data_IF_006993516765
#
_entry.id   IF_006993516765
#
_cell.length_a   1.000
_cell.length_b   1.000
_cell.length_c   1.000
_cell.angle_alpha   90.00
_cell.angle_beta   90.00
_cell.angle_gamma   90.00
#
_symmetry.space_group_name_H-M   'P 1'
#
loop_
_entity.id
_entity.type
_entity.pdbx_description
1 polymer ?
#
# COMPACT_ATOMS: atom_id res chain seq x y z
N UNK A 1 -13.95 43.70 -52.58
CA UNK A 1 -12.24 43.50 -52.33
C UNK A 1 -12.60 42.16 -51.44
N UNK A 2 -12.68 40.88 -51.92
CA UNK A 2 -11.73 39.78 -51.82
C UNK A 2 -10.81 39.71 -50.55
N UNK A 3 -11.54 38.19 -50.17
CA UNK A 3 -11.11 37.32 -49.10
C UNK A 3 -9.68 37.53 -48.74
N UNK A 4 -9.95 37.31 -47.16
CA UNK A 4 -8.90 36.04 -46.81
C UNK A 4 -9.27 35.86 -45.16
N UNK A 5 -9.72 34.20 -44.91
CA UNK A 5 -9.90 33.58 -43.69
C UNK A 5 -8.49 33.79 -43.64
N UNK A 6 -8.41 33.37 -42.10
CA UNK A 6 -6.62 33.16 -41.57
C UNK A 6 -6.88 32.39 -40.18
N UNK A 7 -7.81 31.32 -40.48
CA UNK A 7 -7.42 30.35 -39.13
C UNK A 7 -6.10 30.41 -38.44
N UNK A 8 -6.29 30.70 -36.96
CA UNK A 8 -4.99 30.35 -36.31
C UNK A 8 -5.43 29.37 -35.74
N UNK A 9 -4.79 28.01 -36.68
CA UNK A 9 -4.25 26.85 -36.13
C UNK A 9 -3.28 27.26 -35.09
N UNK A 10 -3.79 27.59 -33.60
CA UNK A 10 -2.45 27.38 -32.60
C UNK A 10 -2.15 25.67 -32.41
N UNK A 11 -1.02 25.55 -33.44
CA UNK A 11 0.18 24.87 -33.15
C UNK A 11 0.12 24.09 -31.59
N UNK A 12 -0.38 22.85 -31.72
CA UNK A 12 -0.38 22.15 -30.44
C UNK A 12 1.35 21.82 -30.12
N UNK A 13 2.12 23.32 -29.79
CA UNK A 13 3.17 22.36 -29.38
C UNK A 13 3.48 21.27 -28.64
N UNK A 14 4.41 20.19 -29.33
CA UNK A 14 4.35 19.01 -29.14
C UNK A 14 4.91 19.30 -27.42
N UNK A 15 4.35 18.33 -27.11
CA UNK A 15 4.71 17.85 -25.24
C UNK A 15 5.92 17.42 -25.18
N UNK A 16 7.04 18.37 -24.68
CA UNK A 16 7.99 17.99 -24.30
C UNK A 16 8.24 17.07 -23.52
N UNK A 17 8.61 15.87 -23.42
CA UNK A 17 8.81 14.71 -22.84
C UNK A 17 10.17 15.20 -22.27
N UNK A 18 10.30 15.87 -21.42
CA UNK A 18 11.71 16.55 -20.48
C UNK A 18 11.42 17.26 -19.88
N UNK A 19 10.02 16.26 -18.54
CA UNK A 19 10.24 16.51 -16.68
C UNK A 19 10.61 15.34 -16.96
N UNK A 20 12.19 15.74 -16.74
CA UNK A 20 12.79 14.70 -14.97
C UNK A 20 12.32 15.52 -14.02
N UNK A 21 11.36 15.02 -13.62
CA UNK A 21 10.91 15.86 -12.04
C UNK A 21 12.34 14.95 -11.45
N UNK A 22 13.34 16.08 -11.26
CA UNK A 22 14.46 15.54 -10.01
C UNK A 22 14.18 15.67 -8.30
N UNK A 23 13.13 14.43 -7.85
CA UNK A 23 12.70 14.37 -6.87
C UNK A 23 14.28 14.33 -6.04
N UNK A 24 14.44 15.75 -5.09
CA UNK A 24 15.60 16.19 -4.33
C UNK A 24 15.18 15.44 -3.19
N UNK A 25 16.14 15.57 -2.56
CA UNK A 25 16.70 14.97 -0.94
C UNK A 25 15.35 15.20 -0.12
N UNK A 26 14.72 17.02 -0.07
CA UNK A 26 13.72 17.66 0.87
C UNK A 26 12.70 16.62 0.56
N UNK A 27 12.17 16.50 -1.32
CA UNK A 27 10.77 15.96 -1.51
C UNK A 27 10.99 14.16 -0.49
N UNK A 28 12.08 13.73 -0.32
CA UNK A 28 12.35 12.29 0.29
C UNK A 28 11.43 12.58 2.00
N UNK A 29 11.91 13.88 2.33
CA UNK A 29 12.28 14.09 4.17
C UNK A 29 11.23 14.20 4.17
N UNK A 30 10.42 15.00 3.52
CA UNK A 30 9.02 15.25 3.77
C UNK A 30 7.51 14.27 3.22
N UNK A 31 8.43 13.40 2.21
CA UNK A 31 7.13 11.82 2.13
C UNK A 31 7.69 11.05 3.54
N UNK A 32 8.98 11.37 3.77
CA UNK A 32 8.76 10.16 4.91
C UNK A 32 8.26 10.65 6.46
N UNK A 33 8.31 11.97 6.25
CA UNK A 33 7.41 12.61 7.53
C UNK A 33 6.41 12.51 7.28
N UNK A 34 5.79 12.81 6.07
CA UNK A 34 4.25 12.28 5.89
C UNK A 34 3.42 11.07 6.41
N UNK A 35 4.59 9.86 6.16
CA UNK A 35 4.01 8.78 5.84
C UNK A 35 4.42 8.51 8.05
N UNK A 36 5.21 8.49 8.11
CA UNK A 36 5.16 9.27 9.85
C UNK A 36 4.04 9.37 10.96
N UNK A 37 3.58 10.42 10.16
CA UNK A 37 1.98 10.72 10.27
C UNK A 37 0.71 10.05 10.34
N UNK A 38 0.79 9.69 8.83
CA UNK A 38 -0.20 8.54 8.74
C UNK A 38 -0.31 7.69 9.75
N UNK A 39 0.57 7.27 9.44
CA UNK A 39 1.16 6.03 11.24
C UNK A 39 0.36 6.42 12.17
N UNK A 40 0.51 7.44 12.52
CA UNK A 40 -0.11 8.22 14.04
C UNK A 40 -1.30 7.89 13.75
N UNK A 41 -2.06 8.73 12.97
CA UNK A 41 -3.24 8.82 12.31
C UNK A 41 -4.06 7.73 12.12
N UNK A 42 -3.82 6.74 12.09
CA UNK A 42 -4.22 5.51 11.48
C UNK A 42 -5.07 4.56 12.39
N UNK A 43 -5.88 3.97 11.88
CA UNK A 43 -6.27 2.47 13.23
C UNK A 43 -5.19 1.76 13.28
N UNK A 44 -5.14 1.01 14.10
CA UNK A 44 -4.14 0.16 14.35
C UNK A 44 -4.11 -0.87 13.19
N UNK A 45 -5.19 -1.54 12.70
CA UNK A 45 -4.92 -2.24 10.94
C UNK A 45 -4.17 -1.97 9.99
N UNK A 46 -4.40 -0.04 9.62
CA UNK A 46 -4.02 0.35 9.09
C UNK A 46 -2.53 0.57 9.09
N UNK A 47 -2.47 1.10 9.82
CA UNK A 47 -0.80 1.04 10.69
C UNK A 47 -0.46 0.20 10.38
N UNK A 48 -0.37 -1.40 11.22
CA UNK A 48 0.27 -2.26 10.52
C UNK A 48 0.22 -2.43 9.18
N UNK A 49 -0.38 -2.06 8.00
CA UNK A 49 -0.29 -2.59 6.66
C UNK A 49 0.85 -1.37 6.28
N UNK A 50 1.06 -0.14 6.51
CA UNK A 50 1.83 0.66 6.59
C UNK A 50 2.97 0.31 7.11
N UNK A 51 3.80 -0.04 8.21
CA UNK A 51 4.25 -0.61 8.90
C UNK A 51 4.97 -1.36 7.66
N UNK A 52 4.26 -2.72 7.19
CA UNK A 52 4.78 -3.83 6.12
C UNK A 52 5.41 -2.94 4.95
N UNK A 53 5.34 -1.93 4.84
CA UNK A 53 6.02 -1.16 3.35
C UNK A 53 7.79 -0.76 4.21
N UNK A 54 8.07 -0.87 4.96
CA UNK A 54 9.47 -0.98 5.61
C UNK A 54 10.18 -1.73 4.89
N UNK A 55 11.62 -0.85 4.68
CA UNK A 55 12.78 -2.09 4.28
C UNK A 55 12.67 -3.57 4.83
N UNK A 56 12.92 -4.72 4.03
CA UNK A 56 12.74 -6.19 4.56
C UNK A 56 13.77 -6.51 5.46
N UNK A 57 14.82 -5.73 5.31
CA UNK A 57 16.28 -5.71 6.04
C UNK A 57 15.62 -5.65 7.99
N UNK A 58 14.81 -5.17 7.99
CA UNK A 58 14.41 -4.10 9.21
C UNK A 58 13.92 -4.65 10.21
N UNK A 59 14.70 -5.22 11.31
CA UNK A 59 13.64 -5.66 12.35
C UNK A 59 12.71 -4.91 13.19
N UNK A 60 11.96 -5.91 13.93
CA UNK A 60 10.43 -5.00 14.60
C UNK A 60 10.90 -4.00 15.54
N UNK A 61 12.44 -4.15 16.12
CA UNK A 61 12.61 -3.39 16.51
C UNK A 61 13.16 -1.38 16.11
N UNK A 62 13.75 -1.67 14.74
CA UNK A 62 14.07 -0.58 13.72
C UNK A 62 12.78 -0.11 13.70
N UNK A 63 11.77 -0.70 13.18
CA UNK A 63 10.56 -0.44 12.42
C UNK A 63 9.77 0.58 13.81
N UNK A 64 9.79 -0.34 15.10
CA UNK A 64 9.13 0.35 16.10
C UNK A 64 10.27 1.32 16.54
N UNK A 65 11.25 1.99 16.75
CA UNK A 65 11.80 3.34 17.06
C UNK A 65 11.63 4.29 15.58
N UNK A 66 11.23 3.72 14.49
CA UNK A 66 11.56 4.66 13.38
C UNK A 66 10.53 5.26 13.66
N UNK A 67 9.30 4.34 13.98
CA UNK A 67 7.94 4.81 13.51
C UNK A 67 7.10 5.57 14.66
N UNK A 68 7.79 5.34 15.92
CA UNK A 68 7.22 5.65 17.54
C UNK A 68 5.99 4.61 17.86
N UNK A 69 6.14 3.32 17.50
CA UNK A 69 5.50 2.57 17.42
C UNK A 69 5.66 1.43 18.51
N UNK A 70 4.78 0.36 19.22
CA UNK A 70 5.40 -0.85 19.82
C UNK A 70 6.26 -1.54 19.21
N UNK A 71 7.10 -2.50 19.96
CA UNK A 71 7.89 -3.46 19.15
C UNK A 71 6.50 -4.67 19.11
N UNK A 72 5.30 -4.91 19.46
CA UNK A 72 4.42 -6.01 19.12
C UNK A 72 4.07 -5.16 17.97
N UNK A 73 3.40 -4.05 17.15
CA UNK A 73 3.21 -3.53 15.90
C UNK A 73 4.38 -4.05 15.44
N UNK A 74 5.34 -3.46 15.46
CA UNK A 74 6.71 -3.60 14.35
C UNK A 74 6.78 -5.17 14.34
N UNK A 75 6.63 -6.63 15.05
CA UNK A 75 6.55 -7.68 15.16
C UNK A 75 5.36 -8.21 14.18
N UNK A 76 4.03 -7.19 14.18
CA UNK A 76 3.11 -7.75 13.26
C UNK A 76 3.29 -7.33 11.97
N UNK A 77 3.95 -6.52 11.94
CA UNK A 77 4.22 -6.33 10.20
C UNK A 77 5.37 -6.30 9.86
N UNK A 78 6.44 -7.49 10.20
CA UNK A 78 7.06 -8.11 10.28
C UNK A 78 6.69 -9.46 9.66
N UNK A 79 5.57 -10.43 10.36
CA UNK A 79 4.63 -11.57 10.48
C UNK A 79 3.84 -10.88 8.97
N UNK A 80 3.22 -10.41 8.72
CA UNK A 80 2.19 -9.41 7.64
C UNK A 80 3.11 -9.77 6.14
N UNK A 81 4.47 -8.86 6.37
CA UNK A 81 5.38 -9.39 5.51
C UNK A 81 5.52 -10.52 4.64
N UNK A 82 6.33 -11.13 5.92
CA UNK A 82 6.41 -12.95 5.60
C UNK A 82 4.91 -13.80 4.87
N UNK A 83 4.24 -13.71 6.10
CA UNK A 83 2.89 -14.30 5.39
C UNK A 83 2.31 -14.20 4.13
N UNK A 84 2.45 -12.07 3.43
CA UNK A 84 1.82 -11.90 2.17
C UNK A 84 3.00 -11.61 1.71
N UNK A 85 3.32 -11.56 0.52
CA UNK A 85 4.60 -11.26 0.14
C UNK A 85 3.97 -9.81 -0.39
N UNK A 86 5.28 -8.54 -0.50
CA UNK A 86 4.96 -7.39 -0.43
C UNK A 86 4.03 -7.00 -1.59
N UNK A 87 3.22 -7.30 -2.41
CA UNK A 87 2.09 -7.35 -3.61
C UNK A 87 1.26 -8.96 -3.49
N UNK A 88 1.11 -9.44 -2.15
CA UNK A 88 0.06 -10.58 -2.20
C UNK A 88 -1.33 -9.78 -2.32
N UNK A 89 -2.16 -10.10 -3.68
CA UNK A 89 -3.53 -9.85 -3.99
C UNK A 89 -4.24 -9.37 -2.67
N UNK A 90 -5.26 -8.92 -2.67
CA UNK A 90 -6.24 -8.56 -1.61
C UNK A 90 -6.64 -9.80 -1.81
N UNK A 91 -6.63 -10.85 -1.23
CA UNK A 91 -7.15 -12.39 -0.79
C UNK A 91 -8.26 -11.80 0.30
N UNK A 92 -9.53 -11.08 0.24
CA UNK A 92 -10.21 -11.12 1.37
C UNK A 92 -10.45 -12.46 2.03
N UNK A 93 -9.90 -12.48 2.93
CA UNK A 93 -9.73 -14.01 4.01
C UNK A 93 -11.21 -13.91 4.67
N UNK A 94 -12.21 -13.80 3.80
CA UNK A 94 -13.50 -14.04 4.56
C UNK A 94 -13.13 -15.81 4.69
N UNK A 95 -13.22 -16.71 5.08
CA UNK A 95 -12.64 -17.96 4.67
C UNK A 95 -11.52 -18.83 4.63
N UNK A 96 -10.56 -18.90 5.19
CA UNK A 96 -9.40 -20.09 5.57
C UNK A 96 -10.21 -21.49 5.54
N UNK A 97 -11.12 -21.98 4.55
CA UNK A 97 -10.83 -22.65 3.72
C UNK A 97 -10.88 -23.92 4.96
N UNK A 98 -11.32 -24.78 5.97
CA UNK A 98 -11.69 -25.78 6.50
C UNK A 98 -13.17 -25.46 6.74
N UNK A 99 -13.87 -26.35 6.29
CA UNK A 99 -15.35 -26.62 6.89
C UNK A 99 -14.99 -27.13 8.17
N UNK A 100 -16.07 -26.67 9.40
CA UNK A 100 -15.36 -27.27 10.35
C UNK A 100 -16.06 -28.80 10.46
N UNK A 101 -15.58 -29.61 11.63
CA UNK A 101 -15.77 -31.26 11.54
C UNK A 101 -17.36 -31.27 11.50
N UNK A 102 -17.66 -30.24 12.86
CA UNK A 102 -19.28 -30.21 13.08
C UNK A 102 -19.89 -29.85 11.59
N UNK A 103 -19.79 -28.94 10.44
CA UNK A 103 -20.46 -28.78 9.61
C UNK A 103 -20.41 -30.22 8.41
N UNK A 104 -19.30 -30.58 8.31
CA UNK A 104 -19.32 -31.54 7.54
C UNK A 104 -20.04 -32.60 7.74
N UNK A 105 -20.41 -33.28 8.98
CA UNK A 105 -20.58 -34.07 9.64
C UNK A 105 -22.49 -33.64 9.51
N UNK A 106 -23.02 -33.00 10.22
CA UNK A 106 -24.49 -32.21 9.92
C UNK A 106 -24.80 -32.52 8.13
N UNK A 107 -24.18 -32.04 7.08
CA UNK A 107 -24.12 -32.27 5.64
C UNK A 107 -24.45 -34.08 5.34
N UNK A 108 -23.11 -34.98 5.97
CA UNK A 108 -23.32 -36.08 5.68
C UNK A 108 -24.46 -36.87 6.11
N UNK A 109 -24.98 -36.33 7.88
CA UNK A 109 -26.32 -37.14 8.86
C UNK A 109 -27.79 -36.57 7.58
N UNK A 110 -27.57 -35.95 6.21
CA UNK A 110 -28.41 -34.88 5.93
C UNK A 110 -28.86 -35.74 4.84
N UNK A 111 -27.72 -36.69 3.87
CA UNK A 111 -27.88 -37.21 3.05
C UNK A 111 -28.03 -39.23 2.89
N UNK A 112 -27.97 -39.63 4.43
CA UNK A 112 -27.94 -40.63 4.53
C UNK A 112 -29.67 -40.84 5.10
#
# INVERSE_FOLDING_TARGET
>A
MLSKSLNKRTSISTIDTTLTDDIDYEDMEHLVIGLKQLVLMSDHSERIRLLKLCQSTWSRREIANHFSVSECEGRMAVELRESNGVLSFYENNQDRGQLTPVTIKTVLDFYE
#
